data_IF_191657195285
#
_entry.id   IF_191657195285
#
_cell.length_a   1.000
_cell.length_b   1.000
_cell.length_c   1.000
_cell.angle_alpha   90.00
_cell.angle_beta   90.00
_cell.angle_gamma   90.00
#
_symmetry.space_group_name_H-M   'P 1'
#
loop_
_entity.id
_entity.type
_entity.pdbx_description
1 polymer ?
#
# COMPACT_ATOMS: atom_id res chain seq x y z
N UNK A 1 3.19 9.47 12.77
CA UNK A 1 3.40 7.92 12.58
C UNK A 1 3.74 7.86 11.82
N UNK A 2 4.65 7.36 10.89
CA UNK A 2 5.19 6.86 9.90
C UNK A 2 4.57 5.39 9.39
N UNK A 3 4.25 4.82 8.12
CA UNK A 3 4.36 3.40 7.99
C UNK A 3 5.21 3.28 6.78
N UNK A 4 5.57 2.57 6.76
CA UNK A 4 6.66 1.94 5.68
C UNK A 4 6.08 0.75 5.12
N UNK A 5 5.61 0.78 3.82
CA UNK A 5 5.49 0.05 2.97
C UNK A 5 6.47 -0.61 2.14
N UNK A 6 6.83 -2.00 2.01
CA UNK A 6 7.62 -2.38 1.28
C UNK A 6 6.91 -2.72 -0.19
N UNK A 7 6.85 -2.35 -1.35
CA UNK A 7 6.59 -2.78 -2.90
C UNK A 7 7.27 -3.54 -3.17
N UNK A 8 6.52 -4.77 -3.33
CA UNK A 8 7.60 -6.36 -3.87
C UNK A 8 6.75 -6.36 -5.44
N UNK A 9 7.81 -6.86 -6.62
CA UNK A 9 6.99 -7.18 -7.92
C UNK A 9 5.84 -7.87 -8.00
N UNK A 10 5.24 -9.29 -6.51
CA UNK A 10 4.13 -9.76 -6.43
C UNK A 10 2.89 -8.89 -5.84
N UNK A 11 3.72 -8.25 -4.81
CA UNK A 11 2.61 -7.53 -3.87
C UNK A 11 2.86 -6.01 -2.93
N UNK A 12 2.66 -6.45 -2.06
CA UNK A 12 3.07 -5.52 -0.89
C UNK A 12 3.39 -6.27 0.57
N UNK A 13 4.15 -5.44 1.13
CA UNK A 13 4.64 -6.43 2.46
C UNK A 13 4.44 -5.09 3.49
N UNK A 14 3.76 -5.00 4.86
CA UNK A 14 3.93 -3.98 5.38
C UNK A 14 3.89 -4.61 6.83
N UNK A 15 5.04 -4.60 7.48
CA UNK A 15 5.42 -5.13 9.26
C UNK A 15 5.60 -6.33 9.26
N UNK A 16 6.29 -6.88 8.11
CA UNK A 16 6.79 -8.27 7.77
C UNK A 16 4.83 -9.31 7.37
N UNK A 17 4.25 -8.47 6.92
CA UNK A 17 3.04 -9.21 6.05
C UNK A 17 2.75 -9.00 5.38
N UNK A 18 2.31 -10.04 4.16
CA UNK A 18 1.86 -9.82 2.37
C UNK A 18 0.73 -9.45 2.93
N UNK A 19 0.77 -8.63 1.74
CA UNK A 19 -0.59 -7.57 1.51
C UNK A 19 -0.83 -7.98 0.02
N UNK A 20 -1.94 -8.28 -0.10
CA UNK A 20 -2.29 -8.16 -1.66
C UNK A 20 -2.42 -6.89 -2.40
N UNK A 21 -2.63 -5.47 -1.82
CA UNK A 21 -3.43 -4.55 -1.94
C UNK A 21 -2.88 -3.42 -1.13
N UNK A 22 -2.40 -2.33 -1.78
CA UNK A 22 -2.04 -0.88 -1.24
C UNK A 22 -3.22 -0.56 0.04
N UNK A 23 -4.53 -0.44 -0.77
CA UNK A 23 -6.01 -0.50 -0.09
C UNK A 23 -6.18 -1.34 1.40
N UNK A 24 -5.65 -2.90 1.45
CA UNK A 24 -5.45 -3.77 2.44
C UNK A 24 -4.57 -3.03 3.46
N UNK A 25 -3.72 -2.54 3.42
CA UNK A 25 -2.83 -1.58 3.83
C UNK A 25 -3.07 -0.56 4.65
N UNK A 26 -3.85 0.08 3.91
CA UNK A 26 -4.81 1.62 3.80
C UNK A 26 -5.51 1.37 4.87
N UNK A 27 -6.65 0.30 4.74
CA UNK A 27 -7.55 -0.24 5.42
C UNK A 27 -7.20 -0.85 7.02
N UNK A 28 -5.89 -1.65 6.81
CA UNK A 28 -5.20 -2.00 8.09
C UNK A 28 -4.90 -0.75 9.29
N UNK A 29 -4.36 0.20 8.30
CA UNK A 29 -3.80 1.17 8.99
C UNK A 29 -5.09 2.26 10.19
N UNK A 30 -6.12 2.74 8.79
CA UNK A 30 -7.23 3.52 8.68
C UNK A 30 -8.27 2.93 9.38
N UNK A 31 -8.69 1.81 9.38
CA UNK A 31 -9.67 1.09 9.98
C UNK A 31 -10.62 1.11 8.80
N UNK A 32 -10.50 2.08 7.70
CA UNK A 32 -11.61 2.97 6.90
C UNK A 32 -11.23 2.58 5.74
N UNK A 33 -12.39 2.14 4.34
CA UNK A 33 -11.89 1.95 2.90
C UNK A 33 -11.21 3.20 2.40
N UNK A 34 -9.57 3.28 2.47
CA UNK A 34 -9.08 4.28 1.55
C UNK A 34 -8.81 3.54 0.37
N UNK A 35 -8.62 4.64 -0.93
CA UNK A 35 -7.77 4.30 -1.80
C UNK A 35 -6.55 4.50 -1.62
N UNK A 36 -5.75 3.17 -1.40
CA UNK A 36 -4.57 2.85 -1.18
C UNK A 36 -3.72 3.83 -2.10
N UNK A 37 -3.61 4.08 -3.28
CA UNK A 37 -3.18 4.88 -4.28
C UNK A 37 -2.89 6.39 -3.50
N UNK A 38 -3.91 6.88 -3.32
CA UNK A 38 -4.34 8.31 -2.75
C UNK A 38 -3.23 8.48 -1.01
N UNK A 39 -3.69 7.63 -0.95
CA UNK A 39 -3.16 6.98 0.99
C UNK A 39 -1.57 7.29 1.55
N UNK A 40 -0.99 6.58 0.20
CA UNK A 40 0.38 6.35 -0.15
C UNK A 40 0.79 7.81 -1.17
N UNK A 41 0.08 8.70 -1.33
CA UNK A 41 0.77 9.26 -1.94
C UNK A 41 1.10 8.91 -3.44
N UNK A 42 1.02 8.04 -4.16
CA UNK A 42 1.04 6.99 -5.53
C UNK A 42 0.22 7.53 -6.34
N UNK A 43 0.22 8.87 -6.30
CA UNK A 43 -0.34 9.35 -8.03
C UNK A 43 0.36 9.17 -8.87
N UNK A 44 0.04 8.01 -9.67
CA UNK A 44 0.46 8.01 -10.75
C UNK A 44 1.80 7.31 -11.75
N UNK A 45 2.62 6.52 -11.23
CA UNK A 45 3.69 5.85 -11.07
C UNK A 45 2.84 4.66 -11.82
N UNK A 46 2.68 4.44 -13.07
CA UNK A 46 2.58 3.67 -13.89
C UNK A 46 4.43 3.26 -14.04
N UNK A 47 4.50 1.97 -12.98
CA UNK A 47 6.32 1.94 -13.76
C UNK A 47 5.20 0.50 -14.14
N UNK A 48 5.33 0.86 -15.58
CA UNK A 48 6.13 0.70 -16.45
C UNK A 48 7.09 -0.51 -16.51
N UNK A 49 6.62 -1.69 -17.30
CA UNK A 49 7.70 -2.73 -17.91
C UNK A 49 9.06 -2.98 -17.62
#
# INVERSE_FOLDING_TARGET
>A
MEHIVTVTADGFEWQGRPYKSLSAIARAITGTRWNGWVFFGLKNHRGRK
#
